data_IF_056670219721
#
_entry.id   IF_056670219721
#
_cell.length_a   1.000
_cell.length_b   1.000
_cell.length_c   1.000
_cell.angle_alpha   90.00
_cell.angle_beta   90.00
_cell.angle_gamma   90.00
#
_symmetry.space_group_name_H-M   'P 1'
#
loop_
_entity.id
_entity.type
_entity.pdbx_description
1 polymer ?
#
# COMPACT_ATOMS: atom_id res chain seq x y z
N UNK A 1 -14.37 -1.86 -3.73
CA UNK A 1 -15.09 -0.81 -3.07
C UNK A 1 -16.33 -0.16 -4.46
N UNK A 2 -16.42 -0.93 -4.91
CA UNK A 2 -17.52 -0.92 -6.51
C UNK A 2 -17.50 0.97 -6.91
N UNK A 3 -16.63 1.32 -6.94
CA UNK A 3 -16.20 2.62 -7.84
C UNK A 3 -17.11 2.35 -9.52
N UNK A 4 -15.87 1.59 -9.79
CA UNK A 4 -16.32 1.00 -11.55
C UNK A 4 -16.99 -0.30 -11.76
N UNK A 5 -17.71 -0.35 -12.27
CA UNK A 5 -19.04 -1.80 -12.77
C UNK A 5 -17.93 -2.47 -13.58
N UNK A 6 -17.53 -3.69 -12.97
CA UNK A 6 -16.81 -4.54 -14.31
C UNK A 6 -18.33 -4.88 -15.81
N UNK A 7 -17.39 -5.48 -17.09
CA UNK A 7 -17.93 -5.74 -17.49
C UNK A 7 -18.84 -7.14 -17.56
N UNK A 8 -18.17 -8.13 -16.73
CA UNK A 8 -17.88 -8.76 -16.56
C UNK A 8 -17.57 -9.82 -15.04
N UNK A 9 -18.05 -10.77 -14.32
CA UNK A 9 -17.35 -11.00 -13.06
C UNK A 9 -17.78 -10.16 -11.66
N UNK A 10 -17.84 -10.40 -10.13
CA UNK A 10 -18.07 -9.42 -9.36
C UNK A 10 -16.72 -9.66 -8.27
N UNK A 11 -16.54 -8.97 -7.58
CA UNK A 11 -15.77 -9.11 -5.87
C UNK A 11 -16.75 -9.23 -4.64
N UNK A 12 -16.05 -10.18 -3.94
CA UNK A 12 -17.12 -9.98 -2.75
C UNK A 12 -15.32 -9.91 -1.71
N UNK A 13 -16.60 -9.52 -0.63
CA UNK A 13 -15.38 -9.56 0.60
C UNK A 13 -16.30 -10.24 1.50
N UNK A 14 -15.50 -10.90 2.31
CA UNK A 14 -16.02 -11.67 3.02
C UNK A 14 -17.51 -12.87 2.91
N UNK A 15 -17.67 -12.83 0.96
CA UNK A 15 -18.67 -14.32 0.76
C UNK A 15 -19.99 -12.47 0.31
N UNK A 16 -19.75 -11.33 0.81
CA UNK A 16 -20.62 -9.94 0.35
C UNK A 16 -20.22 -9.10 -0.73
N UNK A 17 -21.04 -8.39 -1.52
CA UNK A 17 -20.85 -7.08 -2.57
C UNK A 17 -20.02 -6.02 -1.37
N UNK A 18 -19.35 -5.24 -1.59
CA UNK A 18 -19.16 -3.92 -1.05
C UNK A 18 -20.77 -3.22 -0.33
N UNK A 19 -21.10 -3.14 -1.52
CA UNK A 19 -22.53 -2.22 -0.95
C UNK A 19 -23.42 -3.23 -0.43
N UNK A 20 -23.80 -4.09 -0.09
CA UNK A 20 -24.68 -4.84 1.10
C UNK A 20 -23.82 -5.30 2.34
N UNK A 21 -22.72 -4.35 2.70
CA UNK A 21 -22.12 -4.88 4.09
C UNK A 21 -22.46 -3.46 4.77
N UNK A 22 -23.19 -3.57 5.52
CA UNK A 22 -23.55 -2.55 7.06
C UNK A 22 -22.84 -1.71 6.86
N UNK A 23 -21.46 -1.52 7.17
CA UNK A 23 -20.73 -0.58 8.38
C UNK A 23 -19.29 -1.11 6.95
N UNK A 24 -19.22 -0.39 5.60
CA UNK A 24 -18.16 -0.51 4.64
C UNK A 24 -17.25 -0.33 5.43
N UNK A 25 -16.85 0.97 5.85
CA UNK A 25 -15.38 1.30 6.41
C UNK A 25 -15.17 0.65 7.48
N UNK A 26 -15.95 -0.14 8.32
CA UNK A 26 -15.69 -1.08 9.13
C UNK A 26 -14.77 -2.67 9.11
N UNK A 27 -15.61 -2.61 7.32
CA UNK A 27 -14.63 -3.90 6.89
C UNK A 27 -13.76 -3.54 6.22
N UNK A 28 -14.11 -2.30 5.13
CA UNK A 28 -12.26 -2.35 4.24
C UNK A 28 -12.48 -0.78 4.51
N UNK A 29 -11.15 -0.52 4.44
CA UNK A 29 -10.32 1.02 4.72
C UNK A 29 -9.70 0.95 2.84
N UNK A 30 -9.69 2.09 2.54
CA UNK A 30 -9.32 2.19 0.98
C UNK A 30 -8.45 3.60 1.00
N UNK A 31 -7.14 3.18 0.60
CA UNK A 31 -6.60 4.61 0.16
C UNK A 31 -6.34 4.49 -1.00
N UNK A 32 -7.31 4.99 -2.23
CA UNK A 32 -7.10 5.56 -3.68
C UNK A 32 -6.36 6.61 -4.53
N UNK A 33 -6.39 7.76 -3.40
CA UNK A 33 -6.24 9.42 -3.93
C UNK A 33 -5.90 9.81 -2.72
N UNK A 34 -4.89 10.64 -3.02
CA UNK A 34 -4.14 11.70 -1.80
C UNK A 34 -4.51 13.12 -2.24
N UNK A 35 -5.29 12.81 -3.49
CA UNK A 35 -5.63 14.58 -3.88
C UNK A 35 -7.33 15.05 -3.26
N UNK A 36 -7.71 14.10 -3.13
CA UNK A 36 -9.11 14.15 -2.47
C UNK A 36 -9.26 15.47 -1.33
N UNK A 37 -8.10 15.49 -0.29
CA UNK A 37 -8.35 16.63 1.00
C UNK A 37 -8.69 17.67 0.40
N UNK A 38 -8.90 18.42 1.07
CA UNK A 38 -9.86 19.96 0.83
C UNK A 38 -8.06 20.52 1.81
N UNK A 39 -7.56 21.79 0.83
CA UNK A 39 -6.27 21.88 1.10
C UNK A 39 -6.05 23.01 2.66
N UNK A 40 -7.19 23.59 2.29
CA UNK A 40 -7.44 24.53 3.42
C UNK A 40 -8.35 23.82 5.02
N UNK A 41 -8.78 22.56 4.82
CA UNK A 41 -8.86 22.09 6.08
C UNK A 41 -7.59 21.34 6.92
N UNK A 42 -7.54 21.05 8.09
CA UNK A 42 -6.42 20.39 9.07
C UNK A 42 -6.42 19.07 8.58
N UNK A 43 -5.56 18.36 8.55
CA UNK A 43 -5.22 16.95 8.88
C UNK A 43 -6.57 16.47 9.95
N UNK A 44 -6.35 16.60 11.12
CA UNK A 44 -7.87 16.34 11.98
C UNK A 44 -8.86 16.58 12.19
N UNK A 45 -9.37 17.88 10.94
CA UNK A 45 -10.31 18.15 11.28
C UNK A 45 -11.28 17.18 9.20
N UNK A 46 -10.32 16.82 8.84
CA UNK A 46 -10.40 16.04 7.45
C UNK A 46 -10.39 14.84 8.34
N UNK A 47 -9.91 13.98 9.22
CA UNK A 47 -10.40 12.87 9.51
C UNK A 47 -11.39 13.03 10.75
N UNK A 48 -11.67 14.19 11.31
CA UNK A 48 -13.32 14.16 12.14
C UNK A 48 -14.19 14.26 11.22
N UNK A 49 -14.42 15.17 10.04
CA UNK A 49 -15.55 15.05 8.91
C UNK A 49 -15.32 13.70 8.53
N UNK A 50 -14.39 12.83 8.35
CA UNK A 50 -14.70 11.59 7.67
C UNK A 50 -15.54 10.92 8.81
N UNK A 51 -14.93 10.42 10.04
CA UNK A 51 -15.49 10.15 11.10
C UNK A 51 -17.24 10.79 11.62
N UNK A 52 -17.49 11.74 11.33
CA UNK A 52 -18.77 12.14 11.92
C UNK A 52 -19.81 11.43 10.30
N UNK A 53 -19.03 11.88 9.38
CA UNK A 53 -19.81 11.40 8.21
C UNK A 53 -20.55 10.19 7.90
N UNK A 54 -20.02 9.15 8.77
CA UNK A 54 -19.90 7.19 8.88
C UNK A 54 -19.67 7.06 10.30
N UNK A 55 -20.45 7.57 11.32
CA UNK A 55 -20.58 7.56 12.39
C UNK A 55 -19.75 7.06 12.90
N UNK A 56 -18.25 7.00 12.91
CA UNK A 56 -17.34 6.03 13.51
C UNK A 56 -16.91 7.52 14.71
N UNK A 57 -16.58 6.91 16.16
CA UNK A 57 -16.10 7.35 17.20
C UNK A 57 -15.14 8.44 17.16
N UNK A 58 -15.34 9.50 17.69
CA UNK A 58 -14.18 10.43 17.39
C UNK A 58 -12.76 10.55 17.73
N UNK A 59 -12.86 9.71 18.92
CA UNK A 59 -11.47 8.94 19.53
C UNK A 59 -10.68 8.23 18.43
N UNK A 60 -11.16 7.70 17.57
CA UNK A 60 -10.67 7.34 16.64
C UNK A 60 -9.67 8.09 15.35
N UNK A 61 -10.13 9.46 15.93
CA UNK A 61 -9.27 10.66 14.86
C UNK A 61 -7.40 10.35 15.89
N UNK A 62 -7.80 10.73 17.08
CA UNK A 62 -6.58 10.99 17.62
C UNK A 62 -5.36 9.65 17.57
N UNK A 63 -6.56 8.31 17.55
CA UNK A 63 -5.76 6.81 17.44
C UNK A 63 -5.51 6.77 16.26
N UNK A 64 -5.54 7.27 15.84
CA UNK A 64 -5.34 6.77 13.98
C UNK A 64 -4.33 8.17 13.55
N UNK A 65 -4.26 9.24 13.98
CA UNK A 65 -3.22 10.83 13.83
C UNK A 65 -1.94 10.04 14.40
N UNK A 66 -1.95 9.39 15.25
CA UNK A 66 -1.15 8.87 16.52
C UNK A 66 0.04 7.44 15.52
N UNK A 67 -1.02 6.86 15.30
CA UNK A 67 -0.76 5.35 14.20
C UNK A 67 0.05 5.81 13.37
N UNK A 68 -0.25 7.18 12.44
CA UNK A 68 0.57 7.30 11.26
C UNK A 68 1.53 8.28 11.66
N UNK A 69 2.14 8.62 12.57
CA UNK A 69 3.05 9.86 13.10
C UNK A 69 2.49 11.14 12.73
N UNK A 70 1.40 11.49 12.87
CA UNK A 70 0.82 13.29 12.19
C UNK A 70 0.10 13.45 13.53
N UNK A 71 0.26 13.58 15.05
CA UNK A 71 -0.08 13.96 15.60
C UNK A 71 -0.12 15.76 15.93
N UNK A 72 1.27 15.51 15.67
CA UNK A 72 1.79 17.22 15.99
C UNK A 72 1.86 18.35 15.13
N UNK A 73 1.40 18.25 13.74
CA UNK A 73 1.08 18.58 13.11
C UNK A 73 -0.05 18.51 12.14
N UNK A 74 -1.16 17.95 12.88
CA UNK A 74 -2.57 17.38 12.61
C UNK A 74 -3.22 18.81 12.65
N UNK A 75 -2.91 19.81 13.00
CA UNK A 75 -3.60 21.18 13.34
C UNK A 75 -3.36 21.72 12.41
N UNK A 76 -2.36 21.68 11.47
CA UNK A 76 -1.87 22.40 10.42
C UNK A 76 -3.13 21.65 8.82
N UNK A 77 -3.06 22.89 7.98
CA UNK A 77 -4.01 22.63 7.09
C UNK A 77 -3.24 22.15 5.69
N UNK A 78 -3.92 20.68 5.69
CA UNK A 78 -3.16 19.94 4.81
C UNK A 78 -2.58 20.22 3.19
N UNK A 79 -2.32 21.62 2.71
CA UNK A 79 -2.02 22.16 1.38
C UNK A 79 -0.41 22.54 2.30
N UNK A 80 0.08 22.30 3.51
CA UNK A 80 1.10 22.59 4.05
C UNK A 80 1.97 20.99 3.84
N UNK A 81 1.12 19.79 3.77
CA UNK A 81 1.87 18.49 4.17
C UNK A 81 2.57 18.06 2.95
N UNK A 82 4.07 18.05 2.99
CA UNK A 82 4.28 17.15 2.28
C UNK A 82 3.89 15.94 1.34
N UNK A 83 4.41 15.17 0.63
CA UNK A 83 3.99 13.92 -0.14
C UNK A 83 3.53 12.82 0.82
N UNK A 84 4.43 12.76 1.61
CA UNK A 84 4.40 11.50 2.92
C UNK A 84 3.32 11.69 3.57
N UNK A 85 3.48 12.73 4.20
CA UNK A 85 2.25 13.32 5.03
C UNK A 85 0.69 13.26 4.71
N UNK A 86 0.64 13.52 3.19
CA UNK A 86 -0.83 13.12 2.66
C UNK A 86 -0.88 11.99 2.61
N UNK A 87 -0.03 10.92 2.23
CA UNK A 87 0.04 9.51 1.84
C UNK A 87 -0.41 9.19 3.63
N UNK A 88 0.27 9.56 4.01
CA UNK A 88 -0.13 8.90 6.06
C UNK A 88 -1.54 9.52 6.34
N UNK A 89 -1.75 10.77 6.08
CA UNK A 89 -3.29 11.06 6.26
C UNK A 89 -3.91 10.13 5.41
N UNK A 90 -3.91 9.97 4.37
CA UNK A 90 -5.07 8.99 3.76
C UNK A 90 -4.80 7.44 3.96
N UNK A 91 -4.04 7.05 4.87
CA UNK A 91 -3.76 5.80 5.46
C UNK A 91 -4.37 6.19 6.95
N UNK A 92 -4.44 7.09 7.51
CA UNK A 92 -4.78 7.40 8.93
C UNK A 92 -6.56 7.17 8.31
N UNK A 93 -7.14 8.23 7.59
CA UNK A 93 -8.18 7.86 6.88
C UNK A 93 -8.87 6.51 6.51
N UNK A 94 -8.18 5.89 5.81
CA UNK A 94 -8.34 4.01 5.89
C UNK A 94 -8.89 3.56 6.59
N UNK A 95 -7.98 4.01 7.80
CA UNK A 95 -7.65 3.16 9.68
C UNK A 95 -8.83 3.68 10.32
N UNK A 96 -8.99 4.50 10.09
CA UNK A 96 -10.88 5.10 10.78
C UNK A 96 -11.87 4.06 11.50
N UNK A 97 -12.26 3.34 10.61
CA UNK A 97 -13.10 2.64 10.60
C UNK A 97 -12.73 1.47 11.63
N UNK A 98 -11.63 1.13 11.31
CA UNK A 98 -10.80 -0.17 12.52
C UNK A 98 -11.00 -1.41 11.29
N UNK A 99 -10.58 -1.31 9.89
CA UNK A 99 -11.34 -2.47 9.25
C UNK A 99 -10.55 -3.42 9.21
N UNK A 100 -11.02 -5.06 9.10
CA UNK A 100 -10.05 -6.00 8.50
C UNK A 100 -9.63 -5.94 7.12
N UNK A 101 -9.90 -5.14 6.18
CA UNK A 101 -9.12 -5.78 4.78
C UNK A 101 -9.35 -3.86 4.93
N UNK A 102 -7.63 -3.68 3.98
CA UNK A 102 -6.77 -2.46 3.50
C UNK A 102 -6.94 -2.36 1.91
N UNK A 103 -7.22 -1.75 1.46
CA UNK A 103 -6.99 -2.05 -0.06
C UNK A 103 -5.61 -0.09 0.23
N UNK A 104 -4.71 -0.60 -0.49
CA UNK A 104 -3.61 0.36 -0.68
C UNK A 104 -3.29 0.73 -2.31
N UNK A 105 -3.97 1.66 -2.94
CA UNK A 105 -3.51 1.90 -4.55
C UNK A 105 -2.24 3.00 -4.60
N UNK A 106 -1.11 2.50 -4.99
CA UNK A 106 0.41 2.94 -5.42
C UNK A 106 0.78 3.63 -3.94
N UNK A 107 1.00 3.05 -2.83
CA UNK A 107 1.12 3.83 -1.49
C UNK A 107 2.43 4.49 -1.57
N UNK A 108 3.22 3.95 -1.73
CA UNK A 108 4.70 4.65 -1.71
C UNK A 108 4.64 5.25 -2.78
N UNK A 109 4.45 5.42 -3.50
CA UNK A 109 4.97 6.21 -4.89
C UNK A 109 5.15 7.69 -4.63
N UNK A 110 6.61 7.90 -4.93
CA UNK A 110 6.76 9.83 -4.53
C UNK A 110 7.21 9.74 -2.91
N UNK A 111 7.13 8.76 -2.54
CA UNK A 111 7.99 8.40 -1.02
C UNK A 111 9.29 8.77 -0.97
N UNK A 112 10.22 8.63 0.27
CA UNK A 112 11.55 9.24 -0.11
C UNK A 112 11.79 7.80 0.81
N UNK A 113 13.55 7.26 0.90
CA UNK A 113 13.21 5.86 1.28
C UNK A 113 12.43 5.70 2.83
N UNK A 114 12.97 6.47 3.48
CA UNK A 114 12.71 6.62 5.31
C UNK A 114 10.66 7.04 5.08
N UNK A 115 10.47 7.23 3.99
CA UNK A 115 8.89 6.88 3.81
C UNK A 115 8.11 5.50 3.67
N UNK A 116 9.33 4.82 2.39
CA UNK A 116 8.93 3.58 1.88
C UNK A 116 9.16 2.63 3.31
N UNK A 117 10.71 2.38 4.01
CA UNK A 117 10.97 1.76 5.38
C UNK A 117 9.71 2.12 6.26
N UNK A 118 8.96 3.39 6.73
CA UNK A 118 8.23 3.02 7.32
C UNK A 118 7.10 2.36 7.01
N UNK A 119 6.13 2.71 5.72
CA UNK A 119 4.76 1.93 4.96
C UNK A 119 5.56 0.63 5.23
N UNK A 120 6.34 0.40 4.67
CA UNK A 120 6.91 -1.52 4.81
C UNK A 120 6.36 -1.65 6.62
N UNK A 121 7.16 -1.19 7.00
CA UNK A 121 6.53 -1.81 9.00
C UNK A 121 5.02 -1.19 9.18
N UNK A 122 5.04 -0.22 8.74
CA UNK A 122 3.07 -0.39 8.91
C UNK A 122 2.40 -1.19 8.50
N UNK A 123 2.76 -1.74 7.53
CA UNK A 123 1.80 -2.82 6.74
C UNK A 123 2.50 -4.24 7.27
N UNK A 124 3.22 -4.00 7.86
CA UNK A 124 3.70 -5.27 8.38
C UNK A 124 2.90 -5.74 9.70
N UNK A 125 2.71 -4.34 10.41
CA UNK A 125 2.60 -5.16 11.53
C UNK A 125 0.84 -4.75 11.78
N UNK A 126 0.44 -4.30 10.73
CA UNK A 126 -0.95 -4.42 10.46
C UNK A 126 -1.48 -5.59 10.25
N UNK A 127 -0.59 -6.32 9.22
CA UNK A 127 -0.94 -8.05 8.76
C UNK A 127 -0.27 -9.19 9.91
N UNK A 128 0.24 -8.84 10.62
CA UNK A 128 0.44 -9.36 12.14
C UNK A 128 -0.36 -9.14 13.37
N UNK A 129 -1.31 -8.19 13.20
CA UNK A 129 -2.94 -8.23 14.05
C UNK A 129 -4.04 -8.98 13.03
N UNK A 130 -3.80 -9.64 12.01
CA UNK A 130 -4.54 -10.51 11.51
C UNK A 130 -5.58 -9.94 10.32
N UNK A 131 -5.18 -8.43 9.72
CA UNK A 131 -5.54 -7.48 8.71
C UNK A 131 -4.99 -8.49 7.60
N UNK A 132 -6.20 -8.14 6.12
CA UNK A 132 -5.88 -8.66 4.72
C UNK A 132 -5.45 -7.41 4.61
N UNK A 133 -4.23 -7.44 4.01
CA UNK A 133 -3.63 -6.03 2.70
C UNK A 133 -3.57 -6.38 1.62
N UNK A 134 -4.41 -5.84 0.79
CA UNK A 134 -4.16 -5.36 -0.59
C UNK A 134 -3.00 -4.37 -1.00
N UNK A 135 -2.22 -4.64 -1.59
CA UNK A 135 -1.41 -3.44 -2.16
C UNK A 135 -0.85 -3.85 -3.49
N UNK A 136 -1.10 -2.24 -4.62
CA UNK A 136 -0.95 -1.88 -5.67
C UNK A 136 0.40 -1.28 -5.66
N UNK A 137 1.29 -1.55 -6.69
CA UNK A 137 2.37 -1.06 -6.78
C UNK A 137 2.93 -1.56 -8.35
N UNK A 138 3.93 -0.59 -8.81
CA UNK A 138 4.49 -1.33 -10.11
C UNK A 138 5.98 -1.57 -9.60
N UNK A 139 6.74 -1.47 -8.71
CA UNK A 139 7.85 -1.41 -7.68
C UNK A 139 7.68 -3.02 -6.93
N UNK A 140 9.06 -3.93 -7.79
CA UNK A 140 8.02 -5.36 -7.98
C UNK A 140 9.52 -5.20 -6.48
N UNK A 141 10.22 -4.47 -6.61
CA UNK A 141 11.71 -4.82 -5.34
C UNK A 141 11.11 -4.21 -4.05
N UNK A 142 9.96 -3.13 -4.13
CA UNK A 142 9.39 -2.71 -2.68
C UNK A 142 8.78 -3.82 -1.83
N UNK A 143 7.66 -4.44 -3.10
CA UNK A 143 6.87 -5.40 -2.97
C UNK A 143 7.24 -6.80 -2.44
N UNK A 144 8.34 -7.09 -2.70
CA UNK A 144 8.68 -8.71 -2.47
C UNK A 144 9.31 -8.19 -1.06
N UNK A 145 9.38 -7.41 -0.56
CA UNK A 145 10.24 -7.18 1.14
C UNK A 145 8.75 -7.37 1.85
N UNK A 146 8.12 -6.50 1.31
CA UNK A 146 6.61 -6.51 2.09
C UNK A 146 5.25 -7.41 2.03
N UNK A 147 5.07 -8.04 1.05
CA UNK A 147 4.14 -9.24 0.84
C UNK A 147 4.29 -10.39 1.14
N UNK A 148 3.41 -11.70 1.32
CA UNK A 148 3.75 -12.63 1.42
C UNK A 148 3.18 -13.38 -0.17
N UNK A 149 2.26 -12.66 -0.49
CA UNK A 149 1.73 -13.03 -1.96
C UNK A 149 1.82 -12.06 -3.11
N UNK A 150 2.29 -12.88 -4.20
CA UNK A 150 2.60 -11.30 -5.79
C UNK A 150 1.03 -12.03 -6.51
N UNK A 151 0.21 -11.13 -7.25
CA UNK A 151 -0.93 -11.38 -8.15
C UNK A 151 0.09 -10.51 -9.44
N UNK A 152 0.69 -10.91 -10.45
CA UNK A 152 1.05 -10.43 -11.39
C UNK A 152 -0.08 -10.11 -12.81
N UNK A 153 -0.08 -8.62 -13.23
CA UNK A 153 -1.22 -8.50 -13.88
C UNK A 153 -0.20 -7.97 -15.09
N UNK A 154 -0.64 -8.75 -16.58
CA UNK A 154 0.43 -7.39 -17.69
C UNK A 154 -1.35 -7.63 -18.88
N UNK A 155 -1.43 -6.58 -19.70
CA UNK A 155 -2.24 -6.73 -20.75
C UNK A 155 -3.57 -7.06 -20.16
N UNK A 156 -3.88 -6.55 -19.08
CA UNK A 156 -5.73 -7.51 -18.40
C UNK A 156 -5.45 -8.52 -18.26
N UNK A 157 -4.33 -9.44 -18.47
CA UNK A 157 -4.29 -10.85 -18.33
C UNK A 157 -3.68 -11.02 -16.77
N UNK A 158 -4.05 -11.88 -16.02
CA UNK A 158 -2.94 -12.47 -14.79
C UNK A 158 -2.26 -13.16 -15.54
N UNK A 159 -0.75 -12.89 -14.96
CA UNK A 159 0.52 -13.59 -15.75
C UNK A 159 1.07 -14.44 -14.43
N UNK A 160 0.81 -13.97 -12.61
CA UNK A 160 0.66 -14.75 -11.72
C UNK A 160 0.26 -14.54 -10.76
N UNK A 161 0.28 -15.89 -10.07
CA UNK A 161 -0.35 -15.80 -8.41
C UNK A 161 -0.11 -16.65 -7.50
N UNK A 162 1.26 -16.19 -7.04
CA UNK A 162 2.31 -17.12 -5.99
C UNK A 162 2.90 -16.61 -4.64
N UNK A 163 3.16 -17.49 -4.30
CA UNK A 163 3.98 -16.87 -2.66
C UNK A 163 5.36 -15.69 -3.82
N UNK A 164 5.60 -14.91 -3.13
CA UNK A 164 7.17 -14.16 -2.66
C UNK A 164 8.02 -15.35 -3.06
N UNK A 165 8.30 -16.15 -2.26
CA UNK A 165 9.26 -17.43 -2.06
C UNK A 165 9.18 -18.25 -3.35
N UNK A 166 8.38 -18.33 -3.77
CA UNK A 166 8.08 -19.08 -5.02
C UNK A 166 8.55 -18.13 -6.27
N UNK A 167 7.88 -16.92 -6.13
CA UNK A 167 8.39 -16.46 -7.07
C UNK A 167 9.77 -16.07 -7.37
N UNK A 168 10.52 -15.75 -6.38
CA UNK A 168 11.66 -15.70 -6.00
C UNK A 168 12.94 -16.77 -6.20
N UNK A 169 12.12 -18.16 -6.49
CA UNK A 169 12.92 -19.17 -6.59
C UNK A 169 12.77 -19.18 -8.05
N UNK A 170 11.63 -18.80 -8.68
CA UNK A 170 11.62 -18.74 -10.80
C UNK A 170 12.52 -17.90 -11.11
N UNK A 171 13.00 -16.72 -10.45
CA UNK A 171 13.81 -15.34 -11.10
C UNK A 171 15.06 -16.37 -11.36
N UNK A 172 15.80 -15.85 -12.57
CA UNK A 172 17.23 -16.50 -12.48
C UNK A 172 18.26 -15.40 -11.76
N UNK A 173 19.12 -16.25 -11.06
CA UNK A 173 20.02 -15.83 -10.68
C UNK A 173 20.78 -14.96 -11.37
N UNK A 174 21.11 -13.42 -10.71
CA UNK A 174 21.98 -12.54 -11.97
C UNK A 174 22.95 -11.78 -11.50
N UNK A 175 23.99 -12.21 -11.25
CA UNK A 175 24.83 -11.36 -10.57
C UNK A 175 25.69 -10.28 -11.71
N UNK A 176 25.04 -9.25 -11.11
CA UNK A 176 25.70 -7.53 -11.45
C UNK A 176 27.10 -7.46 -11.33
N UNK A 177 28.69 -7.43 -12.14
CA UNK A 177 29.94 -7.30 -11.43
C UNK A 177 30.00 -6.09 -12.42
N UNK A 178 30.76 -5.51 -11.87
CA UNK A 178 31.32 -3.76 -12.68
C UNK A 178 33.11 -4.38 -12.38
N UNK A 179 33.76 -4.06 -13.39
CA UNK A 179 34.80 -4.02 -13.19
C UNK A 179 36.11 -3.10 -14.12
N UNK A 180 36.53 -2.79 -13.73
CA UNK A 180 37.65 -2.18 -15.23
C UNK A 180 38.06 -2.95 -16.18
N UNK A 181 38.43 -3.89 -16.06
CA UNK A 181 38.46 -5.11 -16.90
C UNK A 181 37.60 -6.38 -17.44
N UNK A 182 36.24 -5.33 -17.11
CA UNK A 182 35.15 -6.37 -18.21
C UNK A 182 35.40 -7.51 -18.92
N UNK A 183 36.05 -7.24 -20.03
CA UNK A 183 36.31 -8.18 -21.15
C UNK A 183 37.23 -9.86 -20.45
N UNK A 184 38.28 -9.58 -19.67
CA UNK A 184 38.91 -10.85 -18.89
C UNK A 184 37.46 -11.29 -18.01
N UNK A 185 36.82 -10.76 -17.29
CA UNK A 185 35.85 -11.33 -16.80
C UNK A 185 34.73 -12.29 -17.23
N UNK A 186 34.54 -11.26 -18.33
CA UNK A 186 33.08 -12.59 -19.42
C UNK A 186 33.87 -13.76 -19.99
N UNK A 187 35.52 -13.67 -20.31
CA UNK A 187 35.95 -14.18 -20.70
C UNK A 187 36.66 -15.84 -19.27
N UNK A 188 36.37 -15.15 -18.39
CA UNK A 188 36.72 -15.80 -16.79
C UNK A 188 35.18 -16.86 -16.83
N UNK A 189 34.20 -15.51 -16.98
CA UNK A 189 32.60 -16.23 -16.50
C UNK A 189 32.57 -17.68 -17.79
N UNK A 190 32.84 -17.04 -18.73
CA UNK A 190 32.45 -18.39 -19.91
C UNK A 190 33.28 -19.72 -19.91
N UNK A 191 34.48 -19.42 -19.76
CA UNK A 191 35.03 -20.64 -19.27
C UNK A 191 34.10 -21.37 -17.93
N UNK A 192 34.17 -20.67 -17.05
CA UNK A 192 33.49 -21.52 -15.74
C UNK A 192 32.14 -21.93 -15.99
N UNK A 193 31.98 -21.81 -17.48
CA UNK A 193 30.44 -22.18 -17.57
C UNK A 193 28.78 -21.26 -17.14
N UNK A 194 29.47 -19.89 -17.10
CA UNK A 194 28.41 -18.77 -16.52
C UNK A 194 28.24 -17.60 -17.97
N UNK A 195 26.85 -17.61 -17.90
CA UNK A 195 26.79 -16.63 -18.86
C UNK A 195 26.12 -15.26 -18.42
#
# INVERSE_FOLDING_TARGET
VELETPNAGFALIDGMRYRDLNNPLCTVGALLNTNCMHPRRSGRNHLRYMAASNDIPMNRVEECLALVGLTEVASQPTKSYSLGMRQRLGMAEAMLGNPRYLLFDEPVNGLDPEGIAWFRRFAKNLAAEGRGILVSSHLLAEISQTADRLVVLGQGKLLANTSIAEFEKQAPTRVRARTKFAPQLVRILAEAGLS
#
